data_IF_458778527806
#
_entry.id   IF_458778527806
#
_cell.length_a   1.000
_cell.length_b   1.000
_cell.length_c   1.000
_cell.angle_alpha   90.00
_cell.angle_beta   90.00
_cell.angle_gamma   90.00
#
_symmetry.space_group_name_H-M   'P 1'
#
loop_
_entity.id
_entity.type
_entity.pdbx_description
1 polymer ?
#
# COMPACT_ATOMS: atom_id res chain seq x y z
N UNK A 1 3.26 -5.62 -14.83
CA UNK A 1 2.05 -5.03 -15.75
C UNK A 1 1.96 -5.86 -16.99
N UNK A 2 2.97 -5.59 -18.11
CA UNK A 2 3.09 -6.32 -19.34
C UNK A 2 2.66 -7.80 -19.10
N UNK A 3 3.44 -8.51 -18.28
CA UNK A 3 3.22 -10.16 -17.37
C UNK A 3 1.95 -10.31 -17.98
N UNK A 4 1.31 -9.66 -16.80
CA UNK A 4 -0.27 -9.76 -16.08
C UNK A 4 -1.09 -9.84 -17.29
N UNK A 5 -0.83 -8.61 -18.61
CA UNK A 5 -1.81 -7.99 -19.70
C UNK A 5 -1.58 -8.92 -20.75
N UNK A 6 -1.17 -10.50 -20.98
CA UNK A 6 -1.04 -10.82 -21.88
C UNK A 6 -2.41 -11.96 -21.32
N UNK A 7 -2.77 -12.29 -20.01
CA UNK A 7 -3.94 -12.91 -19.64
C UNK A 7 -5.02 -11.70 -19.32
N UNK A 8 -5.12 -10.80 -19.06
CA UNK A 8 -6.03 -9.86 -17.99
C UNK A 8 -6.06 -8.52 -18.86
N UNK A 9 -7.36 -7.87 -18.50
CA UNK A 9 -6.80 -6.43 -18.82
C UNK A 9 -6.42 -6.15 -17.85
N UNK A 10 -5.56 -5.05 -17.70
CA UNK A 10 -5.06 -4.59 -16.11
C UNK A 10 -5.06 -3.07 -16.33
N UNK A 11 -5.65 -2.81 -15.36
CA UNK A 11 -5.89 -1.01 -14.78
C UNK A 11 -4.74 -0.79 -13.75
N UNK A 12 -3.96 0.22 -14.09
CA UNK A 12 -3.17 0.86 -13.05
C UNK A 12 -3.36 2.09 -12.91
N UNK A 13 -3.49 2.75 -11.90
CA UNK A 13 -3.77 3.92 -11.48
C UNK A 13 -2.95 4.72 -10.43
N UNK A 14 -2.91 5.58 -10.44
CA UNK A 14 -2.23 6.40 -9.35
C UNK A 14 -3.23 6.81 -8.27
N UNK A 15 -3.13 6.41 -6.98
CA UNK A 15 -3.93 7.11 -5.80
C UNK A 15 -3.90 8.81 -5.92
N UNK A 16 -4.49 9.13 -5.50
CA UNK A 16 -5.54 10.97 -5.53
C UNK A 16 -4.02 11.36 -4.41
N UNK A 17 -3.68 12.55 -4.73
CA UNK A 17 -2.32 12.78 -4.08
C UNK A 17 -1.15 12.16 -4.72
N UNK A 18 -1.21 11.59 -5.69
CA UNK A 18 0.16 10.50 -6.06
C UNK A 18 0.47 11.15 -7.62
N UNK A 19 1.50 10.84 -7.85
CA UNK A 19 1.84 10.33 -9.76
C UNK A 19 0.96 12.06 -9.95
N UNK A 20 0.20 11.74 -11.72
CA UNK A 20 -0.53 12.21 -12.05
C UNK A 20 -1.84 12.70 -11.77
N UNK A 21 -1.98 11.73 -10.70
CA UNK A 21 -3.21 11.93 -10.00
C UNK A 21 -4.05 13.48 -9.43
N UNK A 22 -5.63 13.94 -9.11
CA UNK A 22 -5.61 15.03 -8.54
C UNK A 22 -5.16 15.23 -6.77
N UNK A 23 -5.28 16.21 -6.70
CA UNK A 23 -4.65 16.76 -5.21
C UNK A 23 -6.04 17.17 -4.47
N UNK A 24 -7.04 16.88 -4.28
CA UNK A 24 -8.15 17.28 -3.77
C UNK A 24 -7.80 17.87 -2.50
N UNK A 25 -8.37 18.84 -1.55
CA UNK A 25 -8.67 19.10 0.21
C UNK A 25 -8.90 17.79 0.76
N UNK A 26 -7.94 17.97 2.08
CA UNK A 26 -8.13 16.76 2.84
C UNK A 26 -9.18 16.95 3.50
N UNK A 27 -9.88 18.24 3.96
CA UNK A 27 -10.69 18.17 5.52
C UNK A 27 -10.01 18.44 6.79
N UNK A 28 -10.44 18.68 7.67
CA UNK A 28 -9.82 19.19 8.97
C UNK A 28 -9.52 17.26 9.27
N UNK A 29 -10.07 16.79 9.38
CA UNK A 29 -9.69 14.59 10.00
C UNK A 29 -9.13 13.87 8.78
N UNK A 30 -8.86 14.90 7.42
CA UNK A 30 -7.74 14.40 6.45
C UNK A 30 -8.44 13.17 5.80
N UNK A 31 -9.90 12.90 5.99
CA UNK A 31 -10.83 12.21 5.29
C UNK A 31 -10.66 12.03 3.70
N UNK A 32 -10.54 13.05 3.19
CA UNK A 32 -10.20 13.02 1.78
C UNK A 32 -9.43 12.31 1.16
N UNK A 33 -8.05 11.98 2.65
CA UNK A 33 -7.10 11.20 2.14
C UNK A 33 -7.22 9.78 2.46
N UNK A 34 -8.49 9.52 3.21
CA UNK A 34 -8.73 8.40 3.80
C UNK A 34 -8.43 7.10 3.08
N UNK A 35 -8.47 5.84 3.33
CA UNK A 35 -8.32 4.34 2.09
C UNK A 35 -9.45 4.42 2.03
N UNK A 36 -10.29 4.93 2.65
CA UNK A 36 -11.84 4.85 1.98
C UNK A 36 -12.38 5.53 0.98
N UNK A 37 -11.81 6.70 1.25
CA UNK A 37 -12.23 7.93 -0.13
C UNK A 37 -10.95 7.37 -1.69
N UNK A 38 -10.04 6.62 -1.27
CA UNK A 38 -9.12 6.53 -2.36
C UNK A 38 -9.63 4.92 -2.76
N UNK A 39 -10.34 4.09 -2.26
CA UNK A 39 -10.86 3.28 -2.54
C UNK A 39 -12.38 3.05 -3.21
N UNK A 40 -13.24 4.84 -2.59
CA UNK A 40 -14.27 4.85 -3.79
C UNK A 40 -13.53 4.99 -5.23
N UNK A 41 -12.44 5.88 -5.34
CA UNK A 41 -11.91 6.28 -6.93
C UNK A 41 -11.87 5.03 -7.31
N UNK A 42 -11.14 4.19 -6.65
CA UNK A 42 -10.84 2.56 -7.74
C UNK A 42 -11.97 2.13 -8.18
N UNK A 43 -12.96 2.44 -6.99
CA UNK A 43 -14.11 1.91 -7.38
C UNK A 43 -14.65 2.31 -8.62
N UNK A 44 -14.67 3.45 -8.94
CA UNK A 44 -15.08 4.57 -9.58
C UNK A 44 -14.78 4.36 -10.79
N UNK A 45 -13.42 4.63 -10.86
CA UNK A 45 -12.50 4.31 -11.89
C UNK A 45 -12.84 2.89 -13.28
N UNK A 46 -13.28 1.78 -12.24
CA UNK A 46 -13.40 0.67 -12.36
C UNK A 46 -14.86 0.49 -13.13
N UNK A 47 -15.41 1.56 -12.58
CA UNK A 47 -17.21 1.08 -13.44
C UNK A 47 -17.44 2.13 -14.10
N UNK A 48 -16.79 3.25 -14.66
CA UNK A 48 -16.43 4.02 -15.61
C UNK A 48 -15.82 3.05 -16.57
N UNK A 49 -14.82 2.33 -16.57
CA UNK A 49 -14.25 1.00 -17.50
C UNK A 49 -15.02 0.19 -17.51
N UNK A 50 -16.43 0.62 -17.20
CA UNK A 50 -17.51 -0.61 -17.41
C UNK A 50 -17.05 -2.59 -16.55
N UNK A 51 -16.03 -1.77 -16.07
CA UNK A 51 -15.78 -3.69 -15.01
C UNK A 51 -16.57 -3.55 -13.61
N UNK A 52 -17.30 -4.37 -13.87
CA UNK A 52 -18.73 -4.55 -12.12
C UNK A 52 -17.85 -5.39 -11.27
N UNK A 53 -17.27 -6.31 -11.61
CA UNK A 53 -16.33 -7.14 -10.70
C UNK A 53 -14.75 -7.52 -11.54
N UNK A 54 -13.65 -7.27 -10.22
CA UNK A 54 -12.16 -7.60 -10.68
C UNK A 54 -11.66 -7.87 -9.10
N UNK A 55 -10.47 -8.26 -9.70
CA UNK A 55 -9.35 -8.89 -8.96
C UNK A 55 -8.48 -7.68 -8.85
N UNK A 56 -8.09 -7.60 -7.39
CA UNK A 56 -7.43 -6.16 -7.18
C UNK A 56 -5.98 -6.48 -6.26
N UNK A 57 -5.04 -6.05 -6.73
CA UNK A 57 -3.20 -6.50 -6.45
C UNK A 57 -3.02 -4.84 -6.30
N UNK A 58 -2.52 -4.80 -4.67
CA UNK A 58 -1.87 -3.48 -4.31
C UNK A 58 -0.71 -3.89 -3.59
N UNK A 59 0.21 -2.78 -3.47
CA UNK A 59 1.56 -2.60 -2.35
C UNK A 59 1.68 -1.76 -1.91
N UNK A 60 2.48 -1.66 -0.33
CA UNK A 60 2.29 -0.26 0.37
C UNK A 60 0.99 0.03 0.69
N UNK A 61 0.89 1.47 0.41
CA UNK A 61 -0.52 2.31 0.39
C UNK A 61 -1.30 1.50 0.07
N UNK A 62 -0.77 1.60 -1.30
CA UNK A 62 -2.08 1.36 -2.70
C UNK A 62 -2.49 -0.56 -1.68
N UNK A 63 -1.58 -0.90 -1.52
CA UNK A 63 -2.62 -2.48 -0.36
C UNK A 63 -3.60 -2.58 0.50
N UNK A 64 -3.22 -0.75 1.25
CA UNK A 64 -4.03 -0.54 2.01
C UNK A 64 -5.65 0.12 1.82
N UNK A 65 -5.15 0.90 0.77
CA UNK A 65 -6.44 1.08 -0.21
C UNK A 65 -7.35 0.29 -0.85
N UNK A 66 -7.01 -1.14 -1.38
CA UNK A 66 -7.32 -2.10 -2.11
C UNK A 66 -7.79 -3.08 -1.04
N UNK A 67 -7.33 -2.91 0.42
CA UNK A 67 -7.64 -3.80 1.65
C UNK A 67 -8.96 -3.34 1.74
N UNK A 68 -9.45 -1.78 2.19
CA UNK A 68 -10.31 -0.76 2.20
C UNK A 68 -11.43 -1.00 1.35
N UNK A 69 -10.79 -1.38 0.10
CA UNK A 69 -11.83 -1.22 -1.24
C UNK A 69 -12.45 -2.71 -0.93
N UNK A 70 -11.54 -3.83 -0.52
CA UNK A 70 -12.53 -4.76 -0.61
C UNK A 70 -13.26 -5.23 0.64
N UNK A 71 -13.20 -4.51 1.65
CA UNK A 71 -14.30 -4.47 2.53
C UNK A 71 -15.58 -3.67 2.47
N UNK A 72 -15.26 -2.42 1.97
CA UNK A 72 -16.45 -1.36 2.00
C UNK A 72 -17.41 -1.68 -0.03
N UNK A 73 -16.58 -2.86 -0.59
CA UNK A 73 -17.05 -3.26 -2.11
C UNK A 73 -16.78 -4.79 -2.21
N UNK A 74 -17.23 -5.32 -1.07
CA UNK A 74 -17.06 -6.50 -1.04
C UNK A 74 -17.76 -7.54 -2.50
N UNK A 75 -18.26 -7.32 -2.60
CA UNK A 75 -19.49 -7.98 -4.45
C UNK A 75 -18.53 -7.99 -5.51
N UNK A 76 -17.94 -6.69 -5.49
CA UNK A 76 -17.25 -6.45 -6.58
C UNK A 76 -15.49 -6.59 -6.39
N UNK A 77 -15.08 -7.11 -5.76
CA UNK A 77 -13.72 -7.99 -5.20
C UNK A 77 -13.70 -9.46 -5.48
N UNK A 78 -13.07 -9.49 -6.56
CA UNK A 78 -13.47 -11.15 -6.91
C UNK A 78 -11.85 -11.79 -6.10
N UNK A 79 -10.93 -11.38 -5.98
CA UNK A 79 -9.84 -11.37 -5.24
C UNK A 79 -8.96 -10.54 -4.77
N UNK A 80 -8.14 -10.50 -3.86
CA UNK A 80 -7.45 -9.41 -3.38
C UNK A 80 -5.95 -9.96 -2.82
N UNK A 81 -4.95 -9.29 -3.20
CA UNK A 81 -3.62 -9.41 -2.94
C UNK A 81 -3.14 -8.53 -2.50
N UNK A 82 -2.86 -8.90 -1.36
CA UNK A 82 -2.02 -7.94 -0.35
C UNK A 82 0.04 -8.28 -0.45
N UNK A 83 0.47 -6.53 -0.73
CA UNK A 83 1.79 -7.14 -0.85
C UNK A 83 2.26 -6.20 0.16
N UNK A 84 3.32 -6.80 0.83
CA UNK A 84 4.28 -6.27 1.43
C UNK A 84 3.66 -5.20 2.82
N UNK A 85 2.83 -5.59 3.85
CA UNK A 85 1.98 -5.11 4.78
C UNK A 85 1.27 -5.83 5.68
N UNK A 86 0.83 -5.41 6.77
CA UNK A 86 0.52 -5.55 8.20
C UNK A 86 -0.38 -4.64 7.89
N UNK A 87 -1.81 -4.98 8.55
CA UNK A 87 -2.78 -4.04 8.63
C UNK A 87 -2.64 -3.02 9.66
N UNK A 88 -3.18 -1.61 9.51
CA UNK A 88 -2.74 -0.25 10.16
C UNK A 88 -2.79 -0.20 11.49
N UNK A 89 -3.76 -0.78 11.83
CA UNK A 89 -4.33 -1.07 13.31
C UNK A 89 -3.36 -1.94 14.14
N UNK A 90 -2.85 -3.09 12.94
CA UNK A 90 -1.86 -3.94 13.68
C UNK A 90 -0.38 -3.01 13.67
N UNK A 91 -0.24 -2.62 13.24
CA UNK A 91 1.00 -1.70 13.14
C UNK A 91 1.13 -0.66 14.21
N UNK A 92 0.19 -0.01 14.06
CA UNK A 92 -0.15 1.12 15.50
C UNK A 92 -0.14 0.40 16.76
N UNK A 93 -0.49 -0.62 17.22
CA UNK A 93 -0.99 -1.48 18.32
C UNK A 93 -0.30 -2.20 19.08
N UNK A 94 1.12 -2.74 17.54
CA UNK A 94 2.26 -3.47 18.12
C UNK A 94 3.68 -2.79 17.90
N UNK A 95 3.43 -1.57 17.84
CA UNK A 95 5.01 -0.63 18.34
C UNK A 95 5.68 -0.82 19.16
N UNK A 96 7.09 -1.45 19.06
CA UNK A 96 8.48 -1.59 19.61
C UNK A 96 9.29 -0.56 19.56
N UNK A 97 10.20 -0.55 20.25
CA UNK A 97 12.02 -0.38 19.44
C UNK A 97 12.48 -0.28 18.26
N UNK A 98 12.25 -1.46 17.79
CA UNK A 98 12.75 -2.07 16.45
C UNK A 98 11.73 -1.86 15.38
N UNK A 99 10.29 -1.21 15.74
CA UNK A 99 9.78 -1.01 14.51
C UNK A 99 9.13 0.35 14.97
N UNK A 100 9.03 1.12 15.39
CA UNK A 100 9.70 2.33 15.47
C UNK A 100 10.81 3.13 14.99
N UNK A 101 11.90 2.23 14.88
CA UNK A 101 12.92 2.70 14.26
C UNK A 101 12.81 2.22 12.64
N UNK A 102 12.58 1.35 12.21
CA UNK A 102 11.83 0.96 10.75
C UNK A 102 10.91 1.33 10.29
N UNK A 103 9.92 1.70 10.73
CA UNK A 103 8.50 2.71 10.33
C UNK A 103 9.14 4.18 10.87
N UNK A 104 10.18 4.70 11.33
CA UNK A 104 10.25 5.96 11.58
C UNK A 104 9.27 7.55 11.30
N UNK A 105 9.54 7.11 9.71
CA UNK A 105 8.05 7.92 8.80
C UNK A 105 6.99 7.98 9.35
N UNK A 106 6.29 6.51 9.52
CA UNK A 106 4.79 6.76 10.24
C UNK A 106 4.86 7.94 11.17
N UNK A 107 5.48 7.89 11.82
CA UNK A 107 5.54 8.80 13.42
C UNK A 107 5.63 10.56 12.75
N UNK A 108 6.83 10.47 11.81
CA UNK A 108 6.99 11.28 11.85
C UNK A 108 6.19 12.71 10.65
N UNK A 109 5.26 11.57 9.47
CA UNK A 109 4.35 12.43 8.58
C UNK A 109 2.81 12.82 9.14
N UNK A 110 2.86 11.70 10.52
CA UNK A 110 1.41 12.35 11.03
C UNK A 110 1.73 13.60 11.79
N UNK A 111 3.08 13.86 11.90
CA UNK A 111 3.01 15.42 12.58
C UNK A 111 2.10 16.47 12.16
N UNK A 112 1.59 17.00 12.91
CA UNK A 112 1.07 18.49 12.59
C UNK A 112 1.44 19.19 11.31
N UNK A 113 0.91 19.69 10.58
CA UNK A 113 1.35 20.73 9.16
C UNK A 113 1.74 22.08 10.26
N UNK A 114 3.26 22.41 9.62
CA UNK A 114 3.93 22.21 9.06
C UNK A 114 5.34 21.55 8.71
N UNK A 115 5.15 21.03 9.98
CA UNK A 115 6.47 20.36 10.06
C UNK A 115 7.37 19.23 9.51
N UNK A 116 6.53 18.17 8.96
CA UNK A 116 7.15 17.36 7.88
C UNK A 116 7.48 17.48 6.68
N UNK A 117 6.42 18.91 6.26
CA UNK A 117 6.41 19.50 4.92
C UNK A 117 7.67 20.23 5.11
N UNK A 118 8.11 21.21 6.09
CA UNK A 118 9.16 22.49 6.24
C UNK A 118 10.63 21.53 5.89
N UNK A 119 10.66 20.09 6.62
CA UNK A 119 12.05 19.53 7.07
C UNK A 119 12.56 18.64 5.93
N UNK A 120 11.23 18.12 5.08
CA UNK A 120 11.47 17.72 3.73
C UNK A 120 11.95 18.35 2.65
N UNK A 121 11.30 19.34 2.88
CA UNK A 121 11.51 20.67 1.38
C UNK A 121 13.22 21.10 1.57
N UNK A 122 13.89 20.38 3.09
CA UNK A 122 15.40 21.30 3.12
C UNK A 122 16.00 20.40 1.65
N UNK A 123 15.94 18.60 1.80
CA UNK A 123 16.56 18.31 0.65
C UNK A 123 15.56 16.81 -0.05
N UNK A 124 14.57 17.07 -0.73
CA UNK A 124 13.48 16.31 -0.55
C UNK A 124 14.31 15.09 -1.35
N UNK A 125 15.04 15.15 -2.58
CA UNK A 125 15.21 13.95 -2.70
C UNK A 125 16.51 13.11 -2.60
N UNK A 126 17.23 13.90 -1.00
CA UNK A 126 17.81 12.55 -0.71
C UNK A 126 16.81 12.16 0.69
N UNK A 127 16.01 12.89 0.75
CA UNK A 127 15.05 12.47 2.17
C UNK A 127 13.72 10.76 0.99
N UNK A 128 13.76 11.23 0.17
CA UNK A 128 13.23 9.79 -1.00
C UNK A 128 14.18 9.07 -1.11
N UNK A 129 15.56 9.07 -1.49
CA UNK A 129 16.81 8.39 -1.67
C UNK A 129 16.81 7.56 -0.10
N UNK A 130 16.58 7.91 0.70
CA UNK A 130 16.75 7.56 2.15
C UNK A 130 15.65 6.61 2.22
N UNK A 131 14.56 6.98 2.48
CA UNK A 131 13.47 5.84 2.58
C UNK A 131 13.34 4.83 1.53
N UNK A 132 13.90 4.96 0.19
CA UNK A 132 13.67 3.92 -0.79
C UNK A 132 14.69 2.95 -0.52
N UNK A 133 15.96 3.81 -0.29
CA UNK A 133 17.15 2.72 -0.02
C UNK A 133 17.45 1.93 1.29
N UNK A 134 16.47 2.51 2.11
CA UNK A 134 16.24 1.61 3.64
C UNK A 134 15.09 0.86 4.02
N UNK A 135 14.49 -0.09 3.24
CA UNK A 135 13.46 -0.67 3.28
C UNK A 135 13.58 -2.46 2.30
N UNK A 136 14.54 -2.10 1.23
CA UNK A 136 14.71 -3.25 0.45
C UNK A 136 16.26 -3.67 -0.03
N UNK A 137 16.49 -3.71 -0.61
CA UNK A 137 18.11 -3.98 -1.70
C UNK A 137 18.42 -2.86 -1.95
N UNK A 138 18.21 -1.60 -1.39
CA UNK A 138 18.48 0.07 -1.67
C UNK A 138 18.11 0.92 -3.04
N UNK A 139 19.03 1.44 -3.13
CA UNK A 139 18.03 2.33 -4.75
C UNK A 139 18.55 1.48 -5.69
N UNK A 140 19.89 0.78 -5.87
CA UNK A 140 19.94 -0.15 -7.13
C UNK A 140 18.80 -1.10 -7.44
N UNK A 141 17.89 -1.57 -6.66
CA UNK A 141 16.53 -2.37 -6.74
C UNK A 141 15.79 -1.61 -7.53
N UNK A 142 15.80 -0.32 -7.70
CA UNK A 142 14.60 0.48 -8.77
C UNK A 142 15.59 0.90 -9.90
N UNK A 143 15.00 0.86 -11.20
CA UNK A 143 15.44 0.97 -12.67
C UNK A 143 15.65 2.63 -12.62
N UNK A 144 16.41 3.26 -13.62
CA UNK A 144 16.42 4.62 -13.91
C UNK A 144 15.05 5.46 -14.24
N UNK A 145 14.25 4.65 -14.74
CA UNK A 145 13.34 5.65 -15.32
C UNK A 145 11.94 5.62 -14.34
N UNK A 146 11.92 4.54 -13.37
CA UNK A 146 11.16 4.40 -12.25
C UNK A 146 11.90 5.39 -11.13
N UNK A 147 13.51 5.13 -10.98
CA UNK A 147 13.70 6.24 -9.85
C UNK A 147 13.21 7.67 -10.15
N UNK A 148 13.60 8.12 -11.55
CA UNK A 148 13.76 9.62 -12.17
C UNK A 148 11.21 9.74 -11.83
N UNK A 149 11.39 8.89 -12.20
CA UNK A 149 9.26 8.93 -11.52
C UNK A 149 9.28 9.46 -10.37
N UNK A 150 9.57 8.64 -8.99
CA UNK A 150 9.53 9.22 -8.09
C UNK A 150 10.50 10.26 -7.75
N UNK A 151 11.52 10.70 -7.58
CA UNK A 151 12.31 12.00 -7.55
C UNK A 151 11.30 13.05 -7.86
N UNK A 152 10.90 12.78 -9.50
CA UNK A 152 9.76 13.75 -10.25
C UNK A 152 8.85 14.27 -8.98
N UNK A 153 7.69 13.24 -8.72
CA UNK A 153 6.70 13.41 -7.90
C UNK A 153 7.34 13.87 -6.76
N UNK A 154 8.29 13.42 -5.85
CA UNK A 154 8.35 13.54 -4.59
C UNK A 154 8.85 15.19 -4.43
N UNK A 155 9.81 15.83 -5.88
CA UNK A 155 10.08 17.19 -5.53
C UNK A 155 8.93 18.01 -5.41
N UNK A 156 7.44 17.53 -5.83
CA UNK A 156 6.63 18.64 -5.94
C UNK A 156 6.09 18.69 -4.48
N UNK A 157 5.82 19.88 -4.25
CA UNK A 157 5.53 20.24 -3.03
C UNK A 157 3.94 19.87 -2.01
N UNK A 158 3.25 19.99 -3.10
CA UNK A 158 1.66 19.36 -3.57
C UNK A 158 1.24 17.98 -3.09
N UNK A 159 2.46 17.32 -3.90
CA UNK A 159 1.97 15.73 -4.06
C UNK A 159 2.57 15.33 -2.85
N UNK A 160 3.71 16.01 -2.11
CA UNK A 160 4.71 15.46 -0.43
C UNK A 160 3.24 15.74 0.44
N UNK A 161 3.00 17.26 0.37
CA UNK A 161 1.39 17.31 1.61
C UNK A 161 0.47 16.34 1.16
N UNK A 162 -0.12 16.04 -0.02
CA UNK A 162 -0.84 15.23 -0.21
C UNK A 162 -0.17 13.77 0.35
N UNK A 163 0.97 13.15 0.01
CA UNK A 163 1.29 12.08 0.80
C UNK A 163 0.99 12.03 2.24
N UNK A 164 1.61 12.85 2.90
CA UNK A 164 1.46 13.23 4.06
C UNK A 164 -0.17 13.47 5.07
N UNK A 165 -0.42 13.99 4.04
CA UNK A 165 -2.52 13.67 4.52
C UNK A 165 -2.94 12.40 4.52
N UNK A 166 -2.37 11.47 3.36
CA UNK A 166 -2.82 9.72 3.26
C UNK A 166 -2.06 9.58 4.65
N UNK A 167 -1.31 9.68 5.40
CA UNK A 167 -0.37 8.90 6.33
C UNK A 167 -1.31 9.56 7.47
N UNK A 168 -1.42 10.79 7.58
CA UNK A 168 -2.56 11.64 8.41
C UNK A 168 -4.00 11.00 8.71
N UNK A 169 -4.43 10.72 7.87
CA UNK A 169 -5.64 10.10 7.64
C UNK A 169 -5.50 8.44 8.15
N UNK A 170 -4.59 7.57 7.92
CA UNK A 170 -4.03 6.84 8.02
C UNK A 170 -3.82 6.27 9.36
N UNK A 171 -3.47 7.41 10.29
CA UNK A 171 -2.86 7.40 11.98
C UNK A 171 -4.50 8.14 12.39
N UNK A 172 -5.52 8.42 12.23
CA UNK A 172 -6.63 8.82 12.60
C UNK A 172 -7.96 8.19 11.75
N UNK A 173 -8.43 8.78 11.03
CA UNK A 173 -9.90 8.28 10.38
C UNK A 173 -10.03 6.74 10.24
N UNK A 174 -9.16 6.25 9.34
CA UNK A 174 -9.02 5.05 8.92
C UNK A 174 -8.90 4.07 10.10
N UNK A 175 -8.16 4.19 11.34
CA UNK A 175 -8.62 3.47 12.67
C UNK A 175 -9.21 3.35 12.89
N UNK A 176 -10.42 4.18 12.82
CA UNK A 176 -11.86 4.38 13.00
C UNK A 176 -12.82 3.87 12.03
N UNK A 177 -12.34 3.62 11.08
CA UNK A 177 -13.23 2.81 9.85
C UNK A 177 -12.78 1.47 9.50
N UNK A 178 -11.70 1.30 10.37
CA UNK A 178 -10.94 -0.41 10.62
C UNK A 178 -11.79 -0.74 12.02
N UNK A 179 -12.23 -0.10 13.02
CA UNK A 179 -13.28 -0.35 13.48
C UNK A 179 -14.55 -1.03 13.74
N UNK A 180 -15.04 -0.44 12.65
CA UNK A 180 -16.32 -0.93 12.10
C UNK A 180 -16.75 -2.45 11.92
N UNK A 181 -15.44 -3.24 12.06
CA UNK A 181 -15.25 -4.75 11.97
C UNK A 181 -15.84 -5.28 11.00
N UNK A 182 -16.16 -4.75 9.65
CA UNK A 182 -15.88 -5.25 8.32
C UNK A 182 -14.82 -6.20 8.23
N UNK A 183 -15.35 -7.43 7.57
CA UNK A 183 -14.73 -8.64 7.40
C UNK A 183 -14.30 -8.83 5.67
N UNK A 184 -13.30 -9.56 5.19
CA UNK A 184 -12.52 -9.66 3.75
C UNK A 184 -13.53 -10.94 3.69
N UNK A 185 -14.55 -10.66 2.35
CA UNK A 185 -15.19 -11.90 1.89
C UNK A 185 -14.70 -12.62 0.48
N UNK A 186 -13.49 -11.76 0.06
CA UNK A 186 -12.34 -12.63 -1.48
C UNK A 186 -11.83 -13.29 -0.65
N UNK A 187 -11.32 -14.41 -1.89
CA UNK A 187 -9.94 -15.18 -1.51
C UNK A 187 -8.73 -14.30 -1.32
N UNK A 188 -7.67 -13.95 -0.24
CA UNK A 188 -6.66 -13.40 -0.20
C UNK A 188 -5.55 -13.63 -0.37
N UNK A 189 -4.57 -12.62 -0.90
CA UNK A 189 -3.60 -13.52 -1.22
C UNK A 189 -2.37 -12.63 -0.56
N UNK A 190 -1.56 -13.14 0.78
CA UNK A 190 -0.64 -11.99 1.86
C UNK A 190 0.64 -12.17 1.08
N UNK A 191 1.65 -11.63 0.42
CA UNK A 191 2.94 -11.76 -0.40
C UNK A 191 3.69 -10.60 0.97
N UNK A 192 4.96 -11.05 1.33
CA UNK A 192 5.72 -10.38 2.09
C UNK A 192 6.88 -10.44 1.43
N UNK A 193 8.29 -9.43 1.29
CA UNK A 193 9.81 -9.82 1.29
C UNK A 193 9.62 -10.14 2.62
N UNK A 194 10.95 -11.60 2.41
CA UNK A 194 12.05 -12.59 3.47
C UNK A 194 12.35 -11.74 4.36
N UNK A 195 13.07 -10.19 3.85
CA UNK A 195 14.29 -9.76 4.27
C UNK A 195 14.05 -8.34 4.87
N UNK A 196 12.18 -8.13 4.54
CA UNK A 196 11.73 -6.70 5.06
C UNK A 196 11.08 -6.71 6.47
N UNK A 197 10.80 -5.46 7.16
CA UNK A 197 10.08 -5.21 7.88
C UNK A 197 8.93 -6.03 8.30
N UNK A 198 7.62 -6.66 7.12
CA UNK A 198 6.85 -7.57 7.43
C UNK A 198 7.20 -8.79 7.05
N UNK A 199 8.32 -9.30 6.87
CA UNK A 199 8.88 -10.91 6.68
C UNK A 199 8.89 -11.07 8.46
N UNK A 200 9.92 -9.97 9.04
CA UNK A 200 10.40 -10.30 10.44
C UNK A 200 9.86 -9.99 11.25
N UNK A 201 7.83 -10.14 11.24
CA UNK A 201 7.34 -9.61 12.14
C UNK A 201 7.37 -11.37 12.88
N UNK A 202 7.09 -11.00 14.24
CA UNK A 202 7.33 -12.36 14.92
C UNK A 202 6.27 -12.89 15.04
N UNK A 203 4.71 -12.61 14.98
CA UNK A 203 3.59 -12.84 14.34
C UNK A 203 3.81 -13.32 12.31
N UNK A 204 3.30 -14.54 11.76
CA UNK A 204 3.55 -14.82 10.73
C UNK A 204 2.71 -13.71 9.84
N UNK A 205 2.53 -12.97 9.07
CA UNK A 205 1.55 -12.44 8.44
C UNK A 205 0.40 -12.63 8.03
N UNK A 206 0.15 -14.25 7.72
CA UNK A 206 -0.82 -14.68 7.52
C UNK A 206 -1.89 -15.10 8.51
N UNK A 207 -1.29 -14.94 9.65
CA UNK A 207 -1.56 -15.17 10.99
C UNK A 207 -2.30 -13.97 11.50
N UNK A 208 -2.19 -12.67 11.08
CA UNK A 208 -2.25 -11.66 11.22
C UNK A 208 -3.45 -10.89 10.67
N UNK A 209 -3.48 -11.32 9.53
CA UNK A 209 -4.69 -10.90 8.97
C UNK A 209 -5.62 -12.22 8.65
N UNK A 210 -5.41 -13.88 9.13
CA UNK A 210 -6.85 -14.39 8.70
C UNK A 210 -7.84 -14.17 9.95
N UNK A 211 -7.38 -13.62 10.99
CA UNK A 211 -8.62 -12.87 12.16
C UNK A 211 -9.53 -11.72 11.54
N UNK A 212 -9.23 -11.12 10.67
CA UNK A 212 -9.49 -10.00 9.41
C UNK A 212 -10.76 -10.71 8.50
N UNK A 213 -10.28 -11.35 8.12
CA UNK A 213 -11.52 -12.41 6.98
C UNK A 213 -12.89 -13.05 7.91
N UNK A 214 -13.56 -13.29 7.25
CA UNK A 214 -15.26 -13.83 7.39
C UNK A 214 -14.97 -15.08 7.17
N UNK A 215 -14.29 -16.13 6.82
CA UNK A 215 -13.52 -17.09 6.86
C UNK A 215 -11.65 -17.18 6.75
N UNK A 216 -10.63 -17.84 8.52
CA UNK A 216 -9.55 -17.49 8.05
C UNK A 216 -9.37 -18.58 6.52
N UNK A 217 -9.76 -19.47 6.03
CA UNK A 217 -9.25 -20.24 4.98
C UNK A 217 -9.43 -19.50 3.75
N UNK A 218 -9.96 -18.20 3.78
CA UNK A 218 -10.06 -17.22 2.47
C UNK A 218 -8.55 -16.25 2.40
N UNK A 219 -7.48 -16.94 3.28
CA UNK A 219 -6.61 -15.91 3.53
C UNK A 219 -5.21 -16.68 3.23
N UNK A 220 -4.45 -17.21 2.23
CA UNK A 220 -3.57 -17.73 2.11
C UNK A 220 -1.94 -16.51 2.02
N UNK A 221 -1.03 -16.86 1.78
CA UNK A 221 0.09 -15.94 1.80
C UNK A 221 1.41 -16.97 1.51
N UNK A 222 2.97 -16.26 1.18
CA UNK A 222 3.92 -17.01 1.58
C UNK A 222 4.85 -15.49 1.10
N UNK A 223 6.14 -15.71 1.79
CA UNK A 223 7.40 -14.84 1.35
C UNK A 223 8.05 -15.06 -0.10
N UNK A 224 8.42 -14.06 -0.26
CA UNK A 224 9.31 -13.53 -1.79
C UNK A 224 10.79 -13.83 -1.37
N UNK A 225 11.24 -14.76 -2.03
CA UNK A 225 12.76 -14.88 -1.26
C UNK A 225 13.45 -13.95 -1.79
N UNK A 226 14.33 -13.61 -1.42
CA UNK A 226 15.60 -12.49 -1.25
C UNK A 226 15.31 -11.41 -1.72
N UNK A 227 13.67 -10.96 -1.41
CA UNK A 227 12.96 -9.33 -1.45
C UNK A 227 12.93 -9.04 -0.10
N UNK A 228 13.13 -7.59 0.19
CA UNK A 228 12.76 -6.61 1.49
C UNK A 228 11.31 -6.70 0.16
N UNK A 229 11.03 -4.52 0.67
CA UNK A 229 9.67 -4.22 0.80
C UNK A 229 9.40 -4.23 -0.59
N UNK A 230 10.00 -4.14 -1.54
CA UNK A 230 10.31 -3.75 -3.07
C UNK A 230 10.13 -4.89 -3.78
N UNK A 231 8.72 -5.80 -3.45
CA UNK A 231 8.88 -7.22 -4.31
C UNK A 231 8.90 -7.45 -5.87
N UNK A 232 8.34 -6.41 -6.53
CA UNK A 232 8.51 -6.12 -7.72
C UNK A 232 9.93 -5.55 -8.09
N UNK A 233 10.66 -5.23 -7.79
CA UNK A 233 11.75 -4.68 -8.07
C UNK A 233 12.48 -5.50 -7.53
N UNK A 234 12.49 -6.10 -6.10
CA UNK A 234 13.57 -6.82 -6.15
C UNK A 234 13.69 -8.38 -6.54
N UNK A 235 12.34 -8.70 -6.74
CA UNK A 235 12.12 -10.15 -7.24
C UNK A 235 10.70 -10.87 -8.29
N UNK A 236 10.74 -9.72 -9.06
CA UNK A 236 10.05 -9.77 -9.98
C UNK A 236 9.30 -11.39 -10.04
N UNK A 237 10.19 -12.11 -11.00
CA UNK A 237 10.00 -13.36 -11.17
C UNK A 237 9.12 -14.53 -10.26
N UNK A 238 9.53 -14.16 -8.82
CA UNK A 238 8.88 -14.97 -7.78
C UNK A 238 7.59 -13.89 -7.46
N UNK A 239 7.42 -12.73 -7.27
CA UNK A 239 6.20 -12.25 -7.29
C UNK A 239 5.28 -12.24 -8.64
N UNK A 240 5.53 -12.40 -9.71
CA UNK A 240 5.07 -12.72 -10.73
C UNK A 240 4.24 -13.81 -10.55
N UNK A 241 5.05 -14.76 -10.45
CA UNK A 241 5.04 -16.54 -10.55
C UNK A 241 3.27 -16.70 -8.99
N UNK A 242 3.69 -16.04 -8.23
CA UNK A 242 3.04 -15.93 -6.81
C UNK A 242 1.65 -15.22 -7.61
N UNK A 243 1.64 -14.65 -8.05
CA UNK A 243 0.26 -13.67 -8.60
C UNK A 243 -0.69 -13.98 -9.79
N UNK A 244 0.56 -14.62 -10.58
CA UNK A 244 -0.57 -15.51 -11.76
C UNK A 244 -0.93 -16.30 -11.33
N UNK A 245 -0.02 -17.66 -10.28
CA UNK A 245 -0.89 -18.54 -10.09
C UNK A 245 -2.33 -18.13 -8.88
N UNK A 246 -2.47 -16.93 -7.95
CA UNK A 246 -3.55 -16.80 -7.42
C UNK A 246 -4.64 -16.24 -8.29
N UNK A 247 -4.16 -15.01 -9.21
CA UNK A 247 -5.31 -14.58 -10.61
C UNK A 247 -6.04 -15.74 -11.12
N UNK A 248 -5.13 -16.63 -11.70
CA UNK A 248 -6.01 -17.28 -12.61
C UNK A 248 -5.33 -17.31 -13.93
N UNK A 249 -6.38 -18.06 -15.04
CA UNK A 249 -6.03 -17.59 -16.14
C UNK A 249 -6.76 -16.76 -16.88
#
# INVERSE_FOLDING_TARGET
MRELAARHTVVATDLRGYGESDRPPSGEDHAGYSFRAMAADQAGVMAELGFERFAVVGHDRGARVTHRLALDHAERVERLALLDILPTRYVYAHVDRALAQAYYHWFFFIQPADLPERLIAGDPIYYLHRLLGSWGSGLAAHDAESLAAYEKAFADPEARHAMLEDYRAGAGIDLEHDAEGARLRAPTLVLWGEKGVVGRNPEPPTHVWRPLAADPALVTGQAIPDAGHFLVEENLPATLSALTAFLGP
#
